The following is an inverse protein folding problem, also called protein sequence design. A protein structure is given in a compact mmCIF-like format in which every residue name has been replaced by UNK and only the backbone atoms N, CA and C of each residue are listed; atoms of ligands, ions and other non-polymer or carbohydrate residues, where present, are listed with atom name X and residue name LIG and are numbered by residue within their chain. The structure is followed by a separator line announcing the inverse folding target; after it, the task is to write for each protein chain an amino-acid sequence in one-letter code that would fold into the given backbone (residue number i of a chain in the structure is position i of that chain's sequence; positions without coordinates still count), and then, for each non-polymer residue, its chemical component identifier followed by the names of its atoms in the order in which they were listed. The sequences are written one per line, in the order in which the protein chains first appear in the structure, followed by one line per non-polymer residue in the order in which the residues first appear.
data_IF_272222792429
#
_entry.id   IF_272222792429
#
_cell.length_a   1.000
_cell.length_b   1.000
_cell.length_c   1.000
_cell.angle_alpha   90.00
_cell.angle_beta   90.00
_cell.angle_gamma   90.00
#
_symmetry.space_group_name_H-M   'P 1'
#
loop_
_entity.id
_entity.type
_entity.pdbx_description
1 polymer ?
#
# COMPACT_ATOMS: atom_id res chain seq x y z
N UNK A 1 -26.28 19.21 -6.58
CA UNK A 1 -26.05 17.92 -5.41
C UNK A 1 -25.33 18.64 -4.63
N UNK A 2 -25.39 18.86 -3.20
CA UNK A 2 -24.87 19.82 -2.25
C UNK A 2 -23.29 18.96 -1.79
N UNK A 3 -22.31 19.83 -2.68
CA UNK A 3 -21.33 19.40 -2.36
C UNK A 3 -20.56 18.66 -0.82
N UNK A 4 -21.04 18.65 -0.33
CA UNK A 4 -20.74 17.72 1.09
C UNK A 4 -21.07 16.50 0.98
N UNK A 5 -22.69 16.09 -0.12
CA UNK A 5 -22.74 14.30 -0.25
C UNK A 5 -21.78 14.27 -1.11
N UNK A 6 -20.79 14.73 -2.30
CA UNK A 6 -19.83 14.25 -3.19
C UNK A 6 -18.99 13.98 -1.89
N UNK A 7 -18.57 14.69 -1.09
CA UNK A 7 -17.39 14.71 -0.34
C UNK A 7 -17.38 13.30 -0.06
N UNK A 8 -18.38 13.43 0.83
CA UNK A 8 -18.43 11.98 1.90
C UNK A 8 -18.53 10.74 0.96
N UNK A 9 -19.11 11.02 -0.33
CA UNK A 9 -18.86 9.37 -1.44
C UNK A 9 -17.51 9.11 -1.52
N UNK A 10 -16.60 10.61 -1.90
CA UNK A 10 -15.20 10.82 -3.04
C UNK A 10 -14.20 10.29 -1.60
N UNK A 11 -14.82 9.98 0.09
CA UNK A 11 -14.20 9.63 0.69
C UNK A 11 -14.31 8.06 1.42
N UNK A 12 -15.43 7.62 1.26
CA UNK A 12 -15.66 6.20 1.10
C UNK A 12 -15.39 5.58 0.38
N UNK A 13 -14.86 5.53 -1.04
CA UNK A 13 -14.50 4.92 -2.72
C UNK A 13 -12.92 5.23 -2.16
N UNK A 14 -12.55 6.36 -1.57
CA UNK A 14 -11.05 6.57 -1.38
C UNK A 14 -10.74 4.98 -0.29
N UNK A 15 -11.10 5.23 0.91
CA UNK A 15 -11.63 4.47 2.08
C UNK A 15 -11.09 3.08 1.49
N UNK A 16 -12.08 2.42 0.33
CA UNK A 16 -12.28 1.50 0.29
C UNK A 16 -11.14 1.39 -0.80
N UNK A 17 -10.21 1.55 -1.45
CA UNK A 17 -9.48 1.82 -2.34
C UNK A 17 -8.28 1.51 -1.30
N UNK A 18 -8.17 2.03 -0.63
CA UNK A 18 -6.86 1.90 1.01
C UNK A 18 -7.27 0.79 1.54
N UNK A 19 -8.54 0.54 1.92
CA UNK A 19 -8.55 -1.14 2.40
C UNK A 19 -8.12 -2.00 1.44
N UNK A 20 -8.21 -2.01 -0.18
CA UNK A 20 -7.79 -3.24 -0.98
C UNK A 20 -6.46 -3.20 -0.87
N UNK A 21 -5.71 -2.16 -0.71
CA UNK A 21 -4.54 -1.83 -0.59
C UNK A 21 -3.22 -2.77 0.33
N UNK A 22 -4.20 -2.60 1.26
CA UNK A 22 -3.91 -3.64 2.77
C UNK A 22 -4.06 -4.71 2.64
N UNK A 23 -5.27 -5.43 1.93
CA UNK A 23 -5.67 -6.66 1.97
C UNK A 23 -4.63 -7.01 0.62
N UNK A 24 -3.93 -6.40 -0.68
CA UNK A 24 -3.81 -7.27 -1.19
C UNK A 24 -1.75 -7.36 -0.44
N UNK A 25 -1.39 -6.33 0.12
CA UNK A 25 -0.29 -6.44 1.09
C UNK A 25 0.24 -7.51 1.88
N UNK A 26 -0.67 -7.41 2.43
CA UNK A 26 -1.29 -8.69 3.34
C UNK A 26 -1.23 -10.29 2.83
N UNK A 27 -1.82 -10.42 1.56
CA UNK A 27 -2.31 -11.26 0.56
C UNK A 27 -1.02 -11.47 -0.45
N UNK A 28 0.09 -10.61 -0.25
CA UNK A 28 1.34 -11.13 -1.52
C UNK A 28 2.47 -11.65 -0.03
N UNK A 29 2.47 -10.68 1.13
CA UNK A 29 3.23 -11.12 1.96
C UNK A 29 2.59 -12.80 2.45
N UNK A 30 1.84 -13.29 2.98
CA UNK A 30 1.65 -14.39 3.06
C UNK A 30 1.46 -15.65 2.15
N UNK A 31 1.20 -14.73 0.39
CA UNK A 31 1.24 -15.79 -0.81
C UNK A 31 3.22 -16.09 -0.36
N UNK A 32 3.87 -14.72 -0.30
CA UNK A 32 5.47 -14.97 -0.47
C UNK A 32 6.10 -16.27 1.00
N UNK A 33 5.50 -16.18 1.68
CA UNK A 33 5.45 -16.79 3.04
C UNK A 33 5.48 -18.63 2.79
N UNK A 34 3.97 -18.79 2.15
CA UNK A 34 3.98 -20.58 1.53
C UNK A 34 4.42 -20.62 0.43
N UNK A 35 4.93 -19.54 -0.79
CA UNK A 35 5.83 -19.81 -1.99
C UNK A 35 7.22 -19.43 -1.85
N UNK A 36 7.94 -19.99 -1.23
CA UNK A 36 9.37 -18.91 -0.88
C UNK A 36 10.23 -19.21 -2.15
N UNK A 37 10.19 -20.21 -3.44
CA UNK A 37 10.42 -20.46 -4.33
C UNK A 37 9.69 -19.58 -5.42
N UNK A 38 8.63 -19.03 -5.32
CA UNK A 38 8.07 -18.13 -6.77
C UNK A 38 8.92 -17.24 -7.09
N UNK A 39 9.45 -17.51 -8.62
CA UNK A 39 10.49 -16.54 -9.11
C UNK A 39 10.68 -14.57 -9.38
N UNK A 40 8.46 -14.86 -9.58
CA UNK A 40 8.07 -13.58 -9.39
C UNK A 40 7.89 -12.67 -7.80
N UNK A 41 7.84 -12.78 -7.01
CA UNK A 41 7.96 -12.64 -5.22
C UNK A 41 9.56 -12.41 -5.15
N UNK A 42 9.96 -13.71 -5.31
CA UNK A 42 11.48 -13.00 -4.82
C UNK A 42 11.99 -12.50 -5.59
N UNK A 43 11.75 -11.82 -6.75
CA UNK A 43 12.21 -11.00 -7.77
C UNK A 43 11.91 -9.33 -7.68
N UNK A 44 10.77 -9.32 -6.98
CA UNK A 44 10.08 -8.20 -6.14
C UNK A 44 10.57 -8.15 -5.08
N UNK A 45 10.66 -8.73 -4.35
CA UNK A 45 10.93 -8.44 -2.95
C UNK A 45 12.64 -8.59 -2.60
N UNK A 46 13.20 -9.19 -3.65
CA UNK A 46 15.00 -9.40 -3.01
C UNK A 46 15.97 -8.93 -4.15
N UNK A 47 15.63 -9.31 -5.51
CA UNK A 47 16.43 -9.25 -6.48
C UNK A 47 16.20 -7.55 -6.64
N UNK A 48 17.44 -6.71 -6.60
CA UNK A 48 17.47 -5.68 -6.85
C UNK A 48 17.97 -4.29 -6.09
N UNK A 49 19.15 -3.94 -6.17
CA UNK A 49 20.23 -2.74 -5.11
C UNK A 49 20.48 -2.87 -3.84
N UNK A 50 19.49 -3.79 -2.83
CA UNK A 50 19.88 -3.66 -1.54
C UNK A 50 19.49 -5.31 -1.00
N UNK A 51 20.26 -6.15 -1.05
CA UNK A 51 19.93 -7.38 0.22
C UNK A 51 20.18 -6.64 1.28
N UNK A 52 19.63 -5.93 1.80
CA UNK A 52 19.99 -5.49 3.40
C UNK A 52 19.07 -6.25 4.49
N UNK A 53 17.70 -7.27 4.35
CA UNK A 53 17.49 -7.80 5.04
C UNK A 53 17.23 -9.37 4.45
N UNK A 54 16.73 -10.15 5.57
CA UNK A 54 16.74 -11.01 4.79
C UNK A 54 15.06 -11.68 3.82
N UNK A 55 15.11 -12.45 2.93
CA UNK A 55 13.32 -12.45 2.07
C UNK A 55 12.38 -12.29 3.37
N UNK A 56 12.36 -13.11 4.18
CA UNK A 56 11.50 -13.56 5.77
C UNK A 56 11.04 -11.79 6.35
N UNK A 57 12.09 -11.32 6.66
CA UNK A 57 11.90 -10.25 6.84
C UNK A 57 11.18 -8.56 6.14
N UNK A 58 11.29 -9.04 4.49
CA UNK A 58 10.45 -8.25 3.73
C UNK A 58 9.27 -8.93 3.11
N UNK A 59 9.26 -10.25 3.46
CA UNK A 59 6.91 -10.40 3.67
C UNK A 59 6.60 -10.20 5.27
N UNK A 60 6.86 -10.28 5.99
CA UNK A 60 6.80 -10.39 7.41
C UNK A 60 6.23 -8.29 7.06
N UNK A 61 7.71 -8.01 6.31
CA UNK A 61 7.03 -6.17 6.55
C UNK A 61 6.08 -6.10 5.97
N UNK A 62 5.76 -6.71 4.76
CA UNK A 62 4.42 -6.69 3.94
C UNK A 62 3.05 -6.99 4.88
N UNK A 63 3.01 -8.16 5.53
CA UNK A 63 1.84 -8.60 5.90
C UNK A 63 1.74 -7.29 7.44
N UNK A 64 3.29 -6.62 7.64
CA UNK A 64 2.78 -5.65 8.90
C UNK A 64 2.90 -4.38 8.79
N UNK A 65 3.11 -3.94 7.72
CA UNK A 65 2.57 -2.77 7.10
C UNK A 65 0.93 -2.86 6.44
N UNK A 66 0.44 -4.00 5.78
CA UNK A 66 -0.66 -4.34 5.67
C UNK A 66 -2.19 -4.46 6.51
N UNK A 67 -1.48 -5.22 7.91
CA UNK A 67 -2.23 -4.65 8.71
C UNK A 67 -2.06 -3.86 9.54
N UNK A 68 -1.19 -3.05 9.67
CA UNK A 68 -1.39 -1.72 10.00
C UNK A 68 -2.05 -0.43 9.26
N UNK A 69 -1.92 -0.37 8.11
CA UNK A 69 -3.01 0.01 7.23
C UNK A 69 -4.45 -0.51 7.31
N UNK A 70 -4.78 -1.69 7.53
CA UNK A 70 -6.05 -1.86 7.96
C UNK A 70 -6.32 -1.52 9.32
N UNK A 71 -5.97 -1.43 10.08
CA UNK A 71 -5.92 -1.10 11.45
C UNK A 71 -5.62 0.42 11.94
N UNK A 72 -5.13 1.66 10.77
CA UNK A 72 -5.08 2.37 10.50
C UNK A 72 -6.45 3.14 10.02
N UNK A 73 -7.30 2.24 9.13
CA UNK A 73 -8.29 2.74 8.48
C UNK A 73 -9.84 2.16 9.58
N UNK A 74 -9.33 1.35 10.44
CA UNK A 74 -11.02 1.34 11.35
C UNK A 74 -10.75 1.89 12.45
N UNK A 75 -9.54 2.46 12.58
CA UNK A 75 -9.32 3.92 14.21
C UNK A 75 -9.94 5.28 13.80
N UNK A 76 -9.93 5.33 12.22
CA UNK A 76 -10.05 6.77 11.51
C UNK A 76 -8.95 7.78 11.80
N UNK A 77 -7.79 7.25 12.23
CA UNK A 77 -7.02 8.29 12.80
C UNK A 77 -6.48 8.75 10.98
N UNK A 78 -6.40 10.15 10.70
CA UNK A 78 -5.50 10.50 10.16
C UNK A 78 -4.38 10.80 10.22
N UNK A 79 -3.39 10.36 11.09
CA UNK A 79 -2.06 10.57 11.19
C UNK A 79 -2.25 9.25 10.94
N UNK A 80 -2.69 8.52 11.54
CA UNK A 80 -2.11 7.07 11.06
C UNK A 80 -2.33 6.69 10.12
N UNK A 81 -3.32 7.09 9.35
CA UNK A 81 -3.86 7.03 7.83
C UNK A 81 -2.60 7.32 6.76
N UNK A 82 -2.21 8.70 7.30
CA UNK A 82 -1.03 9.29 6.54
C UNK A 82 0.43 8.40 6.99
N UNK A 83 0.84 7.72 7.55
CA UNK A 83 1.91 6.54 8.23
C UNK A 83 1.73 5.88 7.36
N UNK A 84 0.74 5.33 7.54
CA UNK A 84 0.44 4.18 6.67
C UNK A 84 0.77 3.84 5.22
N UNK A 85 -0.22 5.26 4.83
CA UNK A 85 -0.29 5.43 3.32
C UNK A 85 1.39 5.58 2.54
N UNK A 86 2.05 6.28 3.41
CA UNK A 86 3.54 6.62 3.05
C UNK A 86 4.26 5.14 3.39
N UNK A 87 4.48 4.44 4.85
CA UNK A 87 5.38 3.16 3.97
C UNK A 87 4.32 2.04 3.28
N UNK A 88 2.96 2.23 3.01
CA UNK A 88 1.99 0.94 1.62
C UNK A 88 2.47 1.69 0.55
N UNK A 89 2.93 2.88 0.50
CA UNK A 89 3.40 3.29 -0.77
C UNK A 89 4.92 3.53 -1.05
N UNK A 90 5.59 3.68 -0.39
CA UNK A 90 7.07 3.60 -0.03
C UNK A 90 7.37 1.52 -0.65
N UNK A 91 6.36 0.74 -0.03
CA UNK A 91 7.27 -1.04 -0.06
C UNK A 91 6.53 -0.86 -1.48
N UNK A 92 5.09 -0.32 -2.38
CA UNK A 92 4.73 -0.87 -3.00
C UNK A 92 5.42 -0.29 -3.99
N UNK A 93 6.15 1.07 -4.46
CA UNK A 93 7.26 1.69 -5.23
C UNK A 93 8.25 0.75 -5.13
N UNK A 94 9.18 0.32 -4.18
CA UNK A 94 9.84 -0.70 -4.12
C UNK A 94 9.84 -2.17 -4.80
N UNK A 95 8.75 -2.59 -4.67
CA UNK A 95 8.42 -3.90 -5.28
C UNK A 95 8.23 -3.81 -6.56
N UNK A 96 7.65 -2.21 -7.57
CA UNK A 96 7.45 -1.42 -8.41
C UNK A 96 8.60 -1.58 -9.21
N UNK A 97 9.94 -0.99 -8.39
CA UNK A 97 10.98 -0.76 -8.87
C UNK A 97 11.79 -1.82 -9.46
N UNK A 98 11.91 -3.06 -8.38
CA UNK A 98 12.52 -4.11 -8.70
C UNK A 98 12.04 -5.11 -9.70
N UNK A 99 10.96 -5.26 -9.82
CA UNK A 99 10.35 -5.86 -10.98
C UNK A 99 10.62 -5.36 -12.43
N UNK A 100 10.39 -3.62 -12.24
CA UNK A 100 10.97 -3.12 -13.38
C UNK A 100 12.22 -2.96 -13.85
N UNK A 101 13.06 -3.06 -12.97
CA UNK A 101 14.83 -2.98 -13.45
C UNK A 101 15.40 -4.54 -13.53
N UNK A 102 14.73 -5.48 -12.88
CA UNK A 102 15.39 -7.01 -12.10
C UNK A 102 14.26 -7.83 -13.01
N UNK A 103 13.14 -7.51 -13.07
CA UNK A 103 12.30 -8.63 -12.94
C UNK A 103 11.92 -8.74 -15.37
N UNK A 104 11.11 -9.75 -14.86
CA UNK A 104 10.35 -9.77 -16.87
C UNK A 104 8.99 -9.48 -16.32
N UNK A 105 8.87 -8.54 -17.11
CA UNK A 105 7.12 -7.29 -17.33
C UNK A 105 6.57 -8.82 -17.41
N UNK A 106 5.65 -8.38 -15.94
CA UNK A 106 4.51 -8.97 -15.56
C UNK A 106 3.32 -8.42 -15.12
N UNK A 107 2.03 -8.67 -14.99
CA UNK A 107 0.96 -7.90 -14.51
C UNK A 107 0.76 -7.53 -12.92
N UNK A 108 1.59 -8.44 -12.03
CA UNK A 108 2.13 -7.60 -10.60
C UNK A 108 2.86 -6.55 -10.54
N UNK A 109 3.69 -6.18 -11.72
CA UNK A 109 4.03 -5.04 -11.62
C UNK A 109 2.67 -3.48 -12.23
N UNK A 110 1.58 -4.03 -12.94
CA UNK A 110 1.04 -3.03 -12.98
C UNK A 110 0.39 -2.81 -11.58
N UNK A 111 -0.21 -4.17 -10.66
CA UNK A 111 -0.79 -3.93 -9.62
C UNK A 111 -0.28 -3.04 -8.56
N UNK A 112 1.48 -3.78 -8.22
CA UNK A 112 2.32 -2.72 -7.85
C UNK A 112 2.17 -1.07 -7.88
N UNK A 113 2.43 -0.64 -9.01
CA UNK A 113 1.93 0.91 -9.64
C UNK A 113 0.87 0.87 -9.26
N UNK A 114 -0.46 0.78 -9.55
CA UNK A 114 -1.91 1.05 -9.08
C UNK A 114 -1.78 1.14 -7.48
N UNK A 115 -1.68 0.39 -6.95
CA UNK A 115 -1.94 0.60 -5.28
C UNK A 115 -1.04 1.63 -4.53
N UNK A 116 0.64 1.84 -5.22
CA UNK A 116 1.24 2.68 -4.66
C UNK A 116 0.53 4.00 -4.96
N UNK A 117 0.05 4.25 -6.14
CA UNK A 117 -0.85 5.16 -6.71
C UNK A 117 -1.55 5.43 -5.85
N UNK A 118 -2.34 4.93 -5.06
CA UNK A 118 -4.08 4.88 -4.23
C UNK A 118 -2.96 5.40 -3.09
N UNK A 119 -2.29 4.84 -2.51
CA UNK A 119 -1.55 5.46 -1.61
C UNK A 119 -0.75 6.25 -1.23
N UNK A 120 0.51 6.96 -2.36
CA UNK A 120 0.43 8.37 -2.50
C UNK A 120 -0.60 9.48 -2.72
N UNK A 121 -2.21 8.90 -3.40
CA UNK A 121 -3.09 9.90 -3.63
C UNK A 121 -3.61 10.27 -1.93
N UNK A 122 -3.77 8.72 -1.31
CA UNK A 122 -4.33 9.00 0.30
C UNK A 122 -3.28 9.95 0.95
N UNK A 123 -2.10 10.05 0.91
CA UNK A 123 -1.25 10.71 1.58
C UNK A 123 -1.23 11.98 0.94
N UNK A 124 -1.31 12.22 -0.28
CA UNK A 124 -1.38 13.40 -0.91
C UNK A 124 -2.85 14.48 -0.03
N UNK A 125 -3.55 13.42 0.29
CA UNK A 125 -4.86 14.66 0.50
C UNK A 125 -4.71 14.66 1.74
N UNK A 126 -3.75 13.83 2.82
CA UNK A 126 -3.83 13.85 4.65
C UNK A 126 -2.78 15.49 4.33
N UNK A 127 -1.87 15.63 3.72
CA UNK A 127 -0.89 16.01 3.38
C UNK A 127 -1.30 17.55 3.48
N UNK A 128 -2.10 18.34 2.04
CA UNK A 128 -3.05 19.01 1.76
C UNK A 128 -4.05 19.05 2.52
N UNK A 129 -4.63 18.30 3.78
CA UNK A 129 -5.23 18.84 4.91
C UNK A 129 -7.08 19.16 4.48
N UNK A 130 -6.81 18.04 3.22
CA UNK A 130 -8.31 18.09 2.40
C UNK A 130 -9.22 16.94 3.35
N UNK A 131 -8.76 16.18 4.19
CA UNK A 131 -9.37 15.15 5.28
C UNK A 131 -9.41 16.17 6.85
N UNK A 132 -9.09 16.86 7.09
CA UNK A 132 -9.29 17.82 8.20
C UNK A 132 -10.59 18.65 8.00
N UNK A 133 -10.71 18.85 7.06
CA UNK A 133 -12.13 19.69 6.46
C UNK A 133 -13.48 19.20 6.53
N UNK A 134 -13.68 17.56 6.98
CA UNK A 134 -14.37 16.54 6.82
C UNK A 134 -14.62 16.07 8.48
N UNK A 135 -13.63 16.60 9.29
CA UNK A 135 -13.81 15.53 10.58
C UNK A 135 -14.68 16.17 11.47
N UNK A 136 -15.42 15.27 12.30
CA UNK A 136 -17.11 15.55 13.27
C UNK A 136 -15.74 16.68 14.79
N UNK A 137 -16.23 17.70 14.70
CA UNK A 137 -15.82 18.19 16.09
C UNK A 137 -15.53 17.44 17.36
#
# INVERSE_FOLDING_TARGET
MPIKRLNILRQRDHWYAEWWGSVFLIAVGVYALLMPNSEILHRSLVDGFLTFFPVDIWELLFIGIGLFQFCMLFTESMWGRGIAAFFASSLLIWGFLNIFLFGQWHFSLVAWGVFSSINLYALSRILTGLEKCNEPL
#
